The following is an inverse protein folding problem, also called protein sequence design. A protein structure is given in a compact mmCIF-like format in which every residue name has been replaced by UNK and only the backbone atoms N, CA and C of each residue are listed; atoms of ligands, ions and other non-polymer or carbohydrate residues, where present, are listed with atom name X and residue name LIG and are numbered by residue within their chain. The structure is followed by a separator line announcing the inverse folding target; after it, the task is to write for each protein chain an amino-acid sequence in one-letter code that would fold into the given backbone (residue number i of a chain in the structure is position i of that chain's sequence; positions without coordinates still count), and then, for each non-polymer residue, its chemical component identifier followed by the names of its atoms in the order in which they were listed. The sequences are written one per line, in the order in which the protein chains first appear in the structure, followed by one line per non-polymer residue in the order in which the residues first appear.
data_IF_070651754404
#
_entry.id   IF_070651754404
#
_cell.length_a   1.000
_cell.length_b   1.000
_cell.length_c   1.000
_cell.angle_alpha   90.00
_cell.angle_beta   90.00
_cell.angle_gamma   90.00
#
_symmetry.space_group_name_H-M   'P 1'
#
loop_
_entity.id
_entity.type
_entity.pdbx_description
1 polymer ?
#
# COMPACT_ATOMS: atom_id res chain seq x y z
N UNK A 1 -6.95 9.59 3.05
CA UNK A 1 -8.24 8.32 3.19
C UNK A 1 -8.86 8.63 4.14
N UNK A 2 -10.04 8.69 4.26
CA UNK A 2 -11.00 8.40 5.36
C UNK A 2 -11.47 6.99 5.18
N UNK A 3 -11.51 5.82 6.56
CA UNK A 3 -11.61 4.85 6.00
C UNK A 3 -13.31 4.48 6.03
N UNK A 4 -14.21 5.22 6.65
CA UNK A 4 -15.48 5.14 6.13
C UNK A 4 -15.93 6.21 4.87
N UNK A 5 -14.81 6.24 3.60
CA UNK A 5 -15.24 6.44 2.79
C UNK A 5 -16.03 5.63 1.91
N UNK A 6 -17.09 5.84 0.61
CA UNK A 6 -17.58 4.91 0.11
C UNK A 6 -16.54 4.53 -1.00
N UNK A 7 -16.77 3.28 -1.42
CA UNK A 7 -15.83 2.55 -2.33
C UNK A 7 -16.99 1.72 -3.08
N UNK A 8 -18.39 1.94 -3.32
CA UNK A 8 -19.28 1.24 -3.52
C UNK A 8 -19.13 1.61 -5.57
N UNK A 9 -18.46 2.44 -5.56
CA UNK A 9 -18.06 3.04 -7.40
C UNK A 9 -16.87 2.09 -7.50
N UNK A 10 -16.27 2.04 -6.80
CA UNK A 10 -14.37 1.42 -6.87
C UNK A 10 -14.42 -0.03 -7.29
N UNK A 11 -13.79 -0.56 -8.39
CA UNK A 11 -13.38 -1.83 -9.40
C UNK A 11 -12.74 -2.25 -8.30
N UNK A 12 -12.89 -3.84 -8.19
CA UNK A 12 -12.16 -4.79 -7.61
C UNK A 12 -10.87 -5.29 -9.00
N UNK A 13 -10.25 -5.43 -8.29
CA UNK A 13 -8.85 -6.23 -9.38
C UNK A 13 -7.78 -6.40 -8.47
N UNK A 14 -6.81 -7.31 -9.15
CA UNK A 14 -5.28 -8.20 -8.08
C UNK A 14 -4.59 -7.34 -7.75
N UNK A 15 -3.94 -7.07 -6.88
CA UNK A 15 -2.58 -6.40 -6.09
C UNK A 15 -1.96 -6.61 -7.52
N UNK A 16 -0.90 -5.32 -7.63
CA UNK A 16 0.08 -4.98 -8.82
C UNK A 16 -0.39 -4.44 -10.33
N UNK A 17 -1.47 -2.91 -10.12
CA UNK A 17 -1.96 -2.45 -10.73
C UNK A 17 -0.95 -1.49 -11.29
N UNK A 18 -1.15 -1.55 -13.14
CA UNK A 18 -0.71 -0.55 -13.58
C UNK A 18 -0.09 -1.10 -15.22
N UNK A 19 1.01 -0.68 -16.22
CA UNK A 19 1.01 -1.47 -17.13
C UNK A 19 2.21 -1.78 -17.31
N UNK A 20 3.34 -1.99 -16.22
CA UNK A 20 4.35 -2.39 -16.66
C UNK A 20 3.94 -3.84 -16.54
N UNK A 21 5.33 -5.04 -17.36
CA UNK A 21 4.76 -6.40 -16.69
C UNK A 21 5.63 -6.82 -15.10
N UNK A 22 4.41 -7.70 -15.37
CA UNK A 22 4.00 -8.12 -13.79
C UNK A 22 2.90 -7.41 -12.91
N UNK A 23 2.08 -6.67 -14.03
CA UNK A 23 1.13 -6.00 -13.79
C UNK A 23 -0.33 -6.77 -13.82
N UNK A 24 -0.84 -6.71 -12.96
CA UNK A 24 -2.30 -7.90 -12.70
C UNK A 24 -3.66 -7.25 -13.35
N UNK A 25 -3.68 -6.07 -12.69
CA UNK A 25 -4.70 -4.90 -13.16
C UNK A 25 -4.78 -3.65 -13.44
N UNK A 26 -5.14 -3.46 -15.02
CA UNK A 26 -4.55 -2.36 -15.57
C UNK A 26 -4.83 -0.94 -14.95
N UNK A 27 -3.76 0.28 -14.66
CA UNK A 27 -4.26 1.52 -14.23
C UNK A 27 -3.17 2.14 -15.21
N UNK A 28 -3.88 2.82 -16.32
CA UNK A 28 -3.41 3.90 -17.00
C UNK A 28 -3.50 5.36 -16.97
N UNK A 29 -3.94 5.92 -15.59
CA UNK A 29 -4.22 7.05 -15.33
C UNK A 29 -2.93 8.16 -14.81
N UNK A 30 -3.23 9.49 -14.15
CA UNK A 30 -2.65 10.24 -13.53
C UNK A 30 -2.26 9.63 -12.28
N UNK A 31 -3.52 8.94 -11.31
CA UNK A 31 -3.88 9.06 -10.51
C UNK A 31 -4.86 7.88 -9.90
N UNK A 32 -4.18 6.74 -9.05
CA UNK A 32 -4.91 5.93 -8.51
C UNK A 32 -5.23 5.62 -7.19
N UNK A 33 -5.82 5.41 -7.03
CA UNK A 33 -6.44 4.81 -5.29
C UNK A 33 -6.55 3.36 -5.30
N UNK A 34 -6.01 2.74 -4.29
CA UNK A 34 -5.77 1.48 -3.72
C UNK A 34 -6.65 1.11 -2.60
N UNK A 35 -7.62 0.52 -2.13
CA UNK A 35 -7.80 -0.17 -1.14
C UNK A 35 -8.25 -1.74 -0.91
N UNK A 36 -7.39 -1.86 0.29
CA UNK A 36 -8.15 -3.29 1.32
C UNK A 36 -8.37 -3.15 2.41
N UNK A 37 -9.23 -4.18 2.90
CA UNK A 37 -9.75 -4.09 4.00
C UNK A 37 -9.25 -5.95 4.63
N UNK A 38 -8.61 -6.41 5.60
CA UNK A 38 -8.33 -7.48 5.95
C UNK A 38 -8.41 -7.81 7.56
N UNK A 39 -8.34 -8.78 8.17
CA UNK A 39 -8.06 -8.62 9.82
C UNK A 39 -6.58 -9.26 9.84
N UNK A 40 -5.78 -8.50 10.29
CA UNK A 40 -4.31 -8.42 10.83
C UNK A 40 -4.11 -9.91 11.39
N UNK A 41 -3.47 -10.89 10.81
CA UNK A 41 -3.16 -12.46 11.37
C UNK A 41 -2.09 -12.01 12.88
N UNK A 42 -2.51 -13.55 13.21
CA UNK A 42 -2.37 -13.51 14.81
C UNK A 42 -0.44 -13.67 14.37
N UNK A 43 0.32 -12.71 15.60
CA UNK A 43 1.46 -13.07 15.99
C UNK A 43 1.69 -11.58 16.46
N UNK A 44 3.66 -11.87 16.68
CA UNK A 44 4.40 -10.82 17.11
C UNK A 44 5.33 -9.89 16.24
N UNK A 45 4.86 -9.27 15.61
CA UNK A 45 5.78 -8.84 14.14
C UNK A 45 6.77 -7.13 14.94
N UNK A 46 7.54 -7.80 15.38
CA UNK A 46 8.71 -6.60 16.34
C UNK A 46 8.75 -5.76 14.86
N UNK A 47 9.13 -6.00 14.06
CA UNK A 47 9.74 -4.97 12.76
C UNK A 47 8.55 -5.13 11.53
N UNK A 48 7.51 -4.73 11.57
CA UNK A 48 6.91 -4.91 10.54
C UNK A 48 6.71 -3.60 9.57
N UNK A 49 7.03 -3.49 8.56
CA UNK A 49 7.19 -2.92 7.09
C UNK A 49 6.19 -3.06 6.00
N UNK A 50 6.16 -1.65 5.04
CA UNK A 50 5.42 -2.33 4.54
C UNK A 50 6.94 -2.76 3.07
N UNK A 51 5.95 -3.19 2.21
CA UNK A 51 6.70 -4.01 1.07
C UNK A 51 6.13 -3.43 -0.28
N UNK A 52 6.73 -2.55 -1.03
CA UNK A 52 6.59 -1.28 -2.00
C UNK A 52 7.12 -1.24 -3.12
N UNK A 53 6.20 -1.84 -3.93
CA UNK A 53 6.94 -1.57 -5.67
C UNK A 53 5.78 -0.28 -6.38
N UNK A 54 6.49 0.74 -6.63
CA UNK A 54 5.87 2.10 -6.80
C UNK A 54 6.93 2.53 -7.91
N UNK A 55 5.98 2.87 -8.76
CA UNK A 55 6.39 3.99 -10.02
C UNK A 55 5.70 5.50 -9.93
N UNK A 56 6.39 6.34 -9.24
CA UNK A 56 6.45 7.54 -8.66
C UNK A 56 5.90 7.77 -7.23
N UNK A 57 5.36 8.82 -7.39
CA UNK A 57 5.17 9.20 -5.60
C UNK A 57 3.80 8.63 -4.98
N UNK A 58 3.94 7.98 -3.76
CA UNK A 58 3.11 6.83 -3.42
C UNK A 58 2.86 7.31 -1.95
N UNK A 59 1.56 7.26 -1.54
CA UNK A 59 1.08 7.79 -0.17
C UNK A 59 0.28 6.69 0.23
N UNK A 60 0.31 6.27 1.98
CA UNK A 60 -0.11 5.32 2.05
C UNK A 60 -0.70 5.19 3.19
N UNK A 61 -1.85 4.54 3.83
CA UNK A 61 -2.61 5.02 4.87
C UNK A 61 -3.36 4.17 5.63
N UNK A 62 -3.24 3.78 6.78
CA UNK A 62 -3.70 2.28 7.42
C UNK A 62 -4.79 3.07 8.65
N UNK A 63 -6.33 2.80 8.45
CA UNK A 63 -7.37 2.85 9.39
C UNK A 63 -7.57 4.20 9.00
N UNK A 64 -7.00 5.36 8.17
CA UNK A 64 -7.19 6.80 7.54
C UNK A 64 -6.03 7.52 8.21
N UNK A 65 -4.95 7.10 8.99
CA UNK A 65 -4.00 7.30 9.44
C UNK A 65 -2.56 7.49 8.46
N UNK A 66 -2.27 8.67 8.05
CA UNK A 66 -1.05 8.39 7.37
C UNK A 66 0.16 7.45 8.07
N UNK A 67 0.37 6.61 7.00
CA UNK A 67 1.29 5.61 7.40
C UNK A 67 2.60 5.66 6.72
N UNK A 68 3.08 6.10 5.29
CA UNK A 68 4.23 6.31 4.98
C UNK A 68 4.29 6.69 3.69
N UNK A 69 5.14 7.65 2.79
CA UNK A 69 5.34 7.97 1.47
C UNK A 69 6.96 7.78 1.33
N UNK A 70 6.72 7.31 -0.37
CA UNK A 70 8.06 7.58 -0.48
C UNK A 70 7.73 8.50 -2.26
N UNK A 71 8.79 8.76 -2.94
CA UNK A 71 8.82 9.53 -3.86
C UNK A 71 10.11 9.21 -5.08
N UNK A 72 9.75 9.43 -6.55
CA UNK A 72 10.47 8.83 -7.50
C UNK A 72 9.65 7.28 -7.84
N UNK A 73 10.42 6.50 -8.07
CA UNK A 73 10.01 5.42 -8.78
C UNK A 73 11.00 4.30 -8.07
N UNK A 74 10.87 2.52 -7.57
CA UNK A 74 11.48 1.90 -7.65
C UNK A 74 11.63 0.51 -8.80
N UNK A 75 12.04 -0.26 -8.64
CA UNK A 75 12.22 -1.47 -10.07
C UNK A 75 11.83 -2.56 -9.06
N UNK A 76 11.86 -2.54 -8.29
CA UNK A 76 11.62 -4.05 -7.41
C UNK A 76 10.77 -3.59 -6.27
N UNK A 77 10.44 -4.49 -5.13
CA UNK A 77 10.04 -4.35 -3.97
C UNK A 77 10.74 -3.76 -2.99
N UNK A 78 10.34 -2.77 -2.28
CA UNK A 78 11.60 -2.29 -1.05
C UNK A 78 10.70 -2.25 -0.19
N UNK A 79 11.30 -2.53 1.43
CA UNK A 79 10.59 -2.32 2.60
C UNK A 79 10.81 -0.67 2.73
N UNK A 80 9.38 -0.24 3.54
CA UNK A 80 8.91 1.07 4.00
C UNK A 80 8.93 1.12 5.46
N UNK A 81 9.34 2.29 6.22
CA UNK A 81 8.97 2.44 7.18
C UNK A 81 7.74 2.29 7.76
N UNK A 82 6.50 1.89 8.73
CA UNK A 82 5.59 2.26 9.20
C UNK A 82 5.36 3.55 10.04
N UNK A 83 4.69 4.79 9.95
CA UNK A 83 4.91 5.76 11.24
C UNK A 83 4.38 4.94 12.24
N UNK A 84 4.94 5.67 13.49
CA UNK A 84 4.72 5.14 14.34
C UNK A 84 3.32 5.38 15.25
N UNK A 85 2.10 6.01 14.66
CA UNK A 85 0.96 6.27 15.00
C UNK A 85 0.24 5.23 14.02
N UNK A 86 0.24 5.00 12.83
CA UNK A 86 -0.06 3.83 12.04
C UNK A 86 0.40 2.23 12.74
N UNK A 87 1.59 2.14 13.17
CA UNK A 87 1.98 0.67 13.67
C UNK A 87 1.18 0.48 14.68
N UNK A 88 0.64 1.28 15.95
CA UNK A 88 -0.04 1.24 16.95
C UNK A 88 -1.52 0.56 16.20
N UNK A 89 -2.37 0.76 14.97
CA UNK A 89 -2.72 0.35 14.76
C UNK A 89 -3.05 -0.87 14.43
N UNK A 90 -2.00 -1.52 13.61
CA UNK A 90 -1.72 -2.65 12.80
C UNK A 90 -1.35 -3.85 14.45
N UNK A 91 -2.70 -4.52 14.87
CA UNK A 91 -2.29 -5.42 16.47
C UNK A 91 -2.84 -6.73 15.59
N UNK A 92 -2.81 -7.69 16.07
CA UNK A 92 -2.70 -9.01 16.33
C UNK A 92 -4.68 -9.27 16.31
N UNK A 93 -5.48 -9.73 15.25
CA UNK A 93 -7.02 -9.78 15.33
C UNK A 93 -7.76 -8.52 14.57
N UNK A 94 -7.39 -7.25 14.93
CA UNK A 94 -7.40 -5.80 14.46
C UNK A 94 -8.06 -5.57 12.64
N UNK A 95 -9.20 -5.47 12.62
CA UNK A 95 -9.44 -4.86 11.33
C UNK A 95 -9.02 -3.60 10.49
N UNK A 96 -8.22 -4.22 9.65
CA UNK A 96 -7.62 -3.05 9.43
C UNK A 96 -7.98 -2.79 7.67
N UNK A 97 -8.10 -1.34 7.68
CA UNK A 97 -7.98 -0.60 5.89
C UNK A 97 -7.22 -0.05 5.98
N UNK A 98 -6.30 -0.84 4.90
CA UNK A 98 -5.31 0.06 4.22
C UNK A 98 -5.11 0.77 2.99
N UNK A 99 -5.32 1.57 2.33
CA UNK A 99 -5.18 2.54 1.32
C UNK A 99 -3.73 2.93 1.01
N UNK A 100 -3.33 3.30 -0.48
CA UNK A 100 -2.69 3.78 -1.20
C UNK A 100 -3.17 4.60 -2.24
N UNK A 101 -2.28 5.76 -2.36
CA UNK A 101 -2.51 6.54 -3.67
C UNK A 101 -1.30 6.76 -4.21
N UNK A 102 -0.98 6.67 -5.63
CA UNK A 102 0.19 6.70 -6.47
C UNK A 102 -0.67 7.75 -7.13
N UNK A 103 0.88 8.75 -7.99
CA UNK A 103 0.16 10.12 -8.64
C UNK A 103 1.47 9.88 -9.51
N UNK A 104 1.29 9.40 -10.70
CA UNK A 104 1.98 9.60 -12.03
C UNK A 104 1.62 11.11 -13.17
N UNK A 105 3.17 11.06 -13.53
CA UNK A 105 3.49 12.25 -14.27
C UNK A 105 3.85 11.94 -15.66
N UNK A 106 4.11 10.44 -15.50
CA UNK A 106 4.50 9.48 -16.84
C UNK A 106 5.48 8.37 -17.00
N UNK A 107 5.53 7.60 -17.86
CA UNK A 107 7.00 6.81 -17.83
C UNK A 107 6.31 5.19 -17.65
N UNK A 108 6.80 4.35 -16.96
CA UNK A 108 6.01 3.30 -16.64
C UNK A 108 4.91 3.63 -15.51
N UNK A 109 4.15 2.81 -15.10
CA UNK A 109 3.39 2.46 -14.08
C UNK A 109 3.26 1.20 -13.14
N UNK A 110 3.32 1.38 -11.54
CA UNK A 110 2.84 0.11 -10.69
C UNK A 110 2.68 0.91 -9.46
N UNK A 111 1.61 0.26 -8.96
CA UNK A 111 1.27 0.31 -7.35
C UNK A 111 1.50 -1.14 -6.99
N UNK A 112 2.02 -1.73 -6.14
CA UNK A 112 1.67 -2.77 -4.71
C UNK A 112 2.03 -2.35 -3.60
N UNK A 113 1.44 -2.88 -2.37
CA UNK A 113 1.51 -2.59 -1.15
C UNK A 113 1.59 -3.60 -0.38
N UNK A 114 2.27 -4.31 0.62
CA UNK A 114 2.34 -5.21 1.21
C UNK A 114 2.63 -5.34 2.41
N UNK A 115 2.91 -5.81 3.42
CA UNK A 115 2.88 -6.02 4.94
C UNK A 115 4.56 -6.98 4.99
N UNK A 116 5.09 -6.69 5.55
CA UNK A 116 6.17 -7.73 6.10
C UNK A 116 7.01 -7.54 7.26
N UNK A 117 7.12 -8.49 7.84
CA UNK A 117 8.15 -8.84 9.34
C UNK A 117 9.40 -9.04 8.68
N UNK A 118 10.09 -7.95 8.54
CA UNK A 118 11.57 -7.76 8.47
C UNK A 118 12.42 -8.57 9.65
N UNK A 119 13.32 -9.99 9.57
CA UNK A 119 13.94 -10.47 10.28
C UNK A 119 15.45 -9.72 9.91
N UNK A 120 15.52 -9.82 11.19
CA UNK A 120 17.44 -9.61 11.03
C UNK A 120 17.97 -11.04 11.11
N UNK A 121 19.17 -11.43 10.88
CA UNK A 121 19.76 -12.40 11.14
C UNK A 121 20.53 -11.93 12.40
#
# INVERSE_FOLDING_TARGET
MSPSFPVTTWQGGQAGFGTLEGSHTQWDTSDIWIRRTFTMPNGNYKNLQFYVFHDEDVEIYVNGVFAAKATSYNTTYEPLKISAVARKLLKSGAKITLAAHCHQTGGGQFLDVGLVNVVNE
#
